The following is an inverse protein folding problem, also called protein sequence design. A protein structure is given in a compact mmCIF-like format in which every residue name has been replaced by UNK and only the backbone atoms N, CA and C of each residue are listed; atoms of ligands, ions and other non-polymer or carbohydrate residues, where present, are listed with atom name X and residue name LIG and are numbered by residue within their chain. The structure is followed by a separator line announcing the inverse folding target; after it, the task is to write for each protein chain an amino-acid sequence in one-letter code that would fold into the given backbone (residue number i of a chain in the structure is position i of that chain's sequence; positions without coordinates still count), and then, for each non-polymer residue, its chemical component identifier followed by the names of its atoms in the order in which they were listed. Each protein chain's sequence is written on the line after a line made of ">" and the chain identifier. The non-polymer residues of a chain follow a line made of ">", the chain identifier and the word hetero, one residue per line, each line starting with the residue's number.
data_IF_514732572213
#
_entry.id   IF_514732572213
#
_cell.length_a   1.000
_cell.length_b   1.000
_cell.length_c   1.000
_cell.angle_alpha   90.00
_cell.angle_beta   90.00
_cell.angle_gamma   90.00
#
_symmetry.space_group_name_H-M   'P 1'
#
loop_
_entity.id
_entity.type
_entity.pdbx_description
1 polymer ?
#
# COMPACT_ATOMS: atom_id res chain seq x y z
N UNK A 1 -3.36 4.66 -14.09
CA UNK A 1 -3.31 2.56 -15.20
C UNK A 1 -3.38 1.71 -14.38
N UNK A 2 -3.93 0.51 -14.73
CA UNK A 2 -4.35 -0.26 -14.04
C UNK A 2 -3.61 -1.24 -14.47
N UNK A 3 -3.03 -2.50 -14.14
CA UNK A 3 -2.55 -3.82 -14.50
C UNK A 3 -2.90 -4.69 -13.77
N UNK A 4 -3.04 -6.03 -13.85
CA UNK A 4 -2.97 -7.51 -13.42
C UNK A 4 -1.63 -7.87 -13.15
N UNK A 5 -0.82 -7.94 -11.90
CA UNK A 5 0.42 -8.55 -11.71
C UNK A 5 0.72 -9.67 -11.07
N UNK A 6 -0.69 -10.25 -10.64
CA UNK A 6 -0.59 -12.35 -10.00
C UNK A 6 -2.32 -12.68 -10.27
N UNK A 7 -2.19 -13.59 -10.68
CA UNK A 7 -3.62 -14.05 -10.39
C UNK A 7 -3.15 -15.86 -9.75
N UNK A 8 -4.51 -15.69 -9.09
CA UNK A 8 -4.39 -17.19 -8.11
C UNK A 8 -5.94 -17.58 -7.81
N UNK A 9 -6.35 -18.19 -8.63
CA UNK A 9 -8.35 -18.39 -8.43
C UNK A 9 -8.49 -19.00 -6.84
N UNK A 10 -9.35 -18.50 -5.67
CA UNK A 10 -9.98 -17.32 -6.34
C UNK A 10 -9.32 -15.50 -6.59
N UNK A 11 -8.58 -15.61 -6.32
CA UNK A 11 -7.69 -14.21 -6.03
C UNK A 11 -6.91 -13.43 -6.90
N UNK A 12 -6.87 -12.08 -7.35
CA UNK A 12 -6.30 -11.74 -7.80
C UNK A 12 -5.65 -10.21 -7.06
N UNK A 13 -4.25 -9.79 -7.89
CA UNK A 13 -3.07 -8.94 -7.51
C UNK A 13 -3.45 -8.16 -8.82
N UNK A 14 -4.12 -6.77 -8.64
CA UNK A 14 -3.79 -5.44 -9.53
C UNK A 14 -2.89 -4.22 -8.89
N UNK A 15 -1.95 -3.70 -9.55
CA UNK A 15 -1.04 -2.67 -9.43
C UNK A 15 -2.31 -1.62 -9.97
N UNK A 16 -2.61 -0.52 -9.54
CA UNK A 16 -3.30 0.95 -9.70
C UNK A 16 -2.51 2.13 -9.67
N UNK A 17 -2.83 3.07 -10.56
CA UNK A 17 -2.20 4.71 -11.02
C UNK A 17 -3.68 5.38 -10.62
N UNK A 18 -3.55 5.79 -10.01
CA UNK A 18 -4.97 6.81 -9.94
C UNK A 18 -4.75 8.04 -9.06
N UNK A 19 -6.07 9.02 -8.64
CA UNK A 19 -5.20 10.17 -8.55
C UNK A 19 -6.45 10.22 -7.24
N UNK A 20 -6.19 11.36 -6.51
CA UNK A 20 -6.79 11.20 -4.96
C UNK A 20 -8.37 11.04 -4.75
N UNK A 21 -8.80 10.60 -4.24
CA UNK A 21 -9.93 9.99 -3.55
C UNK A 21 -10.43 8.96 -4.61
N UNK A 22 -9.56 8.32 -4.96
CA UNK A 22 -10.02 6.75 -5.54
C UNK A 22 -10.32 6.27 -4.67
N UNK A 23 -11.37 5.21 -4.48
CA UNK A 23 -12.27 4.60 -3.25
C UNK A 23 -11.61 2.76 -3.97
N UNK A 24 -10.36 2.39 -4.25
CA UNK A 24 -10.11 0.94 -4.34
C UNK A 24 -11.12 -0.25 -3.83
N UNK A 25 -11.70 0.11 -2.83
CA UNK A 25 -12.80 -0.76 -2.36
C UNK A 25 -14.21 -0.72 -3.49
N UNK A 26 -14.14 0.32 -3.63
CA UNK A 26 -15.56 0.34 -4.94
C UNK A 26 -15.08 -0.18 -6.29
N UNK A 27 -13.41 -0.18 -6.40
CA UNK A 27 -13.07 -0.13 -7.92
C UNK A 27 -13.30 -2.26 -8.08
N UNK A 28 -12.87 -2.42 -6.54
CA UNK A 28 -12.59 -3.84 -6.86
C UNK A 28 -14.22 -4.51 -6.59
N UNK A 29 -15.34 -4.02 -5.83
CA UNK A 29 -16.48 -4.38 -6.70
C UNK A 29 -16.80 -4.49 -7.71
N UNK A 30 -16.66 -3.33 -8.62
CA UNK A 30 -17.50 -2.77 -9.94
C UNK A 30 -16.41 -3.64 -10.76
N UNK A 31 -15.16 -3.81 -10.62
CA UNK A 31 -14.66 -5.67 -11.39
C UNK A 31 -15.02 -6.79 -11.22
N UNK A 32 -15.93 -6.61 -9.87
CA UNK A 32 -16.63 -8.36 -9.27
C UNK A 32 -18.05 -8.18 -10.21
N UNK A 33 -18.58 -7.05 -9.90
CA UNK A 33 -19.90 -6.90 -11.06
C UNK A 33 -19.34 -7.39 -12.39
N UNK A 34 -19.03 -6.25 -13.24
CA UNK A 34 -18.50 -6.66 -14.47
C UNK A 34 -17.54 -8.03 -14.83
N UNK A 35 -17.02 -8.79 -13.66
CA UNK A 35 -17.09 -10.26 -14.08
C UNK A 35 -18.26 -11.27 -13.70
N UNK A 36 -19.37 -10.99 -13.10
CA UNK A 36 -20.57 -11.74 -13.14
C UNK A 36 -20.50 -12.62 -11.26
N UNK A 37 -19.26 -12.56 -10.45
CA UNK A 37 -18.83 -12.87 -9.85
C UNK A 37 -19.07 -12.26 -8.14
N UNK A 38 -18.98 -11.18 -8.59
CA UNK A 38 -18.68 -10.51 -6.64
C UNK A 38 -17.36 -10.45 -6.86
N UNK A 39 -16.61 -9.18 -6.07
CA UNK A 39 -15.31 -9.35 -5.61
C UNK A 39 -15.22 -8.22 -4.76
N UNK A 40 -14.30 -8.77 -3.51
CA UNK A 40 -14.04 -7.27 -2.47
C UNK A 40 -12.29 -7.81 -2.33
N UNK A 41 -11.89 -6.27 -1.86
CA UNK A 41 -10.65 -6.31 -1.30
C UNK A 41 -10.07 -6.82 0.07
N UNK A 42 -9.19 -7.80 -0.38
CA UNK A 42 -8.43 -8.48 0.94
C UNK A 42 -7.69 -7.92 1.37
N UNK A 43 -6.03 -7.26 0.56
CA UNK A 43 -5.15 -6.80 1.23
C UNK A 43 -5.14 -5.38 0.17
N UNK A 44 -4.27 -4.34 0.75
CA UNK A 44 -3.99 -3.24 0.01
C UNK A 44 -2.93 -2.45 0.30
N UNK A 45 -2.14 -2.17 -0.84
CA UNK A 45 -0.65 -1.69 -0.14
C UNK A 45 -0.58 -0.31 -0.74
N UNK A 46 -0.34 0.61 -0.16
CA UNK A 46 -0.16 2.04 -1.16
C UNK A 46 1.25 2.07 -1.26
N UNK A 47 1.70 2.12 -2.58
CA UNK A 47 3.24 2.12 -3.01
C UNK A 47 3.52 3.67 -3.43
N UNK A 48 2.74 4.27 -3.49
CA UNK A 48 3.18 5.84 -3.82
C UNK A 48 2.40 6.73 -3.70
N UNK A 49 2.81 8.20 -3.23
CA UNK A 49 2.11 9.36 -2.91
C UNK A 49 2.63 10.37 -3.31
N UNK A 50 2.74 10.83 -4.63
CA UNK A 50 3.24 11.87 -4.91
C UNK A 50 4.41 11.76 -5.24
N UNK A 51 5.46 12.05 -4.62
CA UNK A 51 7.32 11.93 -4.92
C UNK A 51 7.28 10.93 -4.15
N UNK A 52 6.68 10.76 -3.41
CA UNK A 52 7.43 9.43 -2.21
C UNK A 52 7.30 7.88 -2.15
N UNK A 53 8.15 7.47 -2.45
CA UNK A 53 7.77 6.08 -2.99
C UNK A 53 7.98 5.15 -1.55
N UNK A 54 7.42 3.59 -1.67
CA UNK A 54 7.34 2.91 -0.24
C UNK A 54 8.87 2.66 0.05
N UNK A 55 9.68 2.52 -0.65
CA UNK A 55 11.56 2.09 -0.63
C UNK A 55 12.08 3.47 0.34
N UNK A 56 11.45 4.46 0.30
CA UNK A 56 11.56 5.40 0.92
C UNK A 56 11.11 5.49 2.47
N UNK A 57 10.45 4.66 2.89
CA UNK A 57 9.29 4.27 4.08
C UNK A 57 10.12 3.76 4.84
N UNK A 58 10.27 4.17 5.97
CA UNK A 58 11.06 3.70 7.44
C UNK A 58 9.94 2.60 7.81
N UNK A 59 10.21 1.38 8.55
CA UNK A 59 9.28 0.68 9.64
C UNK A 59 9.67 1.15 11.11
N UNK A 60 7.99 1.16 11.16
CA UNK A 60 8.17 1.54 12.99
C UNK A 60 8.77 1.18 14.08
N UNK A 61 9.61 -0.09 13.59
CA UNK A 61 10.17 -0.33 14.55
C UNK A 61 11.89 0.13 14.54
N UNK A 62 12.33 0.11 13.60
CA UNK A 62 13.62 1.23 12.67
C UNK A 62 13.03 2.84 12.86
N UNK A 63 11.95 2.94 12.87
CA UNK A 63 11.84 4.52 13.24
C UNK A 63 12.04 4.95 14.93
N UNK A 64 11.96 3.81 15.71
CA UNK A 64 11.79 4.23 17.06
C UNK A 64 12.91 3.78 17.73
N UNK A 65 14.02 2.86 16.85
CA UNK A 65 15.38 2.54 16.82
C UNK A 65 16.22 3.69 16.78
N UNK A 66 15.88 4.60 16.22
CA UNK A 66 16.42 6.01 15.33
C UNK A 66 16.34 6.95 16.16
N UNK A 67 14.86 7.41 17.40
CA UNK A 67 14.78 8.06 17.77
C UNK A 67 15.17 7.79 19.56
N UNK A 68 15.44 6.23 20.12
CA UNK A 68 16.01 5.99 20.89
C UNK A 68 17.61 5.86 21.09
N UNK A 69 18.22 5.82 19.57
CA UNK A 69 19.88 5.95 19.98
C UNK A 69 19.97 7.88 19.89
N UNK A 70 19.52 8.20 18.86
CA UNK A 70 19.54 10.11 18.80
C UNK A 70 19.35 10.40 20.65
N UNK A 71 18.47 9.85 21.02
CA UNK A 71 18.48 10.30 22.87
C UNK A 71 19.37 10.03 23.59
N UNK A 72 20.47 8.93 23.45
CA UNK A 72 21.32 8.77 23.94
C UNK A 72 23.04 9.14 23.82
N UNK A 73 22.71 9.98 22.32
CA UNK A 73 24.12 10.78 21.85
C UNK A 73 23.91 12.32 22.22
N UNK A 74 22.67 12.57 22.86
CA UNK A 74 22.67 13.78 23.64
C UNK A 74 23.01 13.90 24.68
N UNK A 75 23.37 12.85 25.69
CA UNK A 75 23.65 12.58 27.16
C UNK A 75 24.62 12.34 27.30
N UNK A 76 25.63 11.90 26.48
CA UNK A 76 27.47 11.77 26.69
C UNK A 76 27.92 13.06 26.36
N UNK A 77 27.51 14.28 26.88
CA UNK A 77 28.49 15.65 26.92
C UNK A 77 28.55 16.04 27.87
#
# INVERSE_FOLDING_TARGET
>A
YTQVSETQRPSATIRVVCSKGTYIRALARDIGEYLHCGAYLTALQRTRVGDFHLDQCLDIIEFKNNIIQRSYETVEI
#
